data_IF_734778938461
#
_entry.id   IF_734778938461
#
_cell.length_a   1.000
_cell.length_b   1.000
_cell.length_c   1.000
_cell.angle_alpha   90.00
_cell.angle_beta   90.00
_cell.angle_gamma   90.00
#
_symmetry.space_group_name_H-M   'P 1'
#
loop_
_entity.id
_entity.type
_entity.pdbx_description
1 polymer ?
#
# COMPACT_ATOMS: atom_id res chain seq x y z
N UNK A 1 7.70 -5.71 -1.78
CA UNK A 1 6.06 -6.74 -1.98
C UNK A 1 5.99 -6.24 -4.17
N UNK A 2 5.31 -7.49 -4.37
CA UNK A 2 4.79 -7.87 -5.99
C UNK A 2 3.46 -7.28 -5.93
N UNK A 3 2.70 -7.60 -6.98
CA UNK A 3 1.29 -8.09 -7.30
C UNK A 3 0.67 -9.05 -6.62
N UNK A 4 0.15 -9.25 -5.60
CA UNK A 4 -0.88 -10.50 -5.24
C UNK A 4 -1.76 -11.10 -6.12
N UNK A 5 -0.81 -12.66 -6.33
CA UNK A 5 -1.01 -13.76 -7.20
C UNK A 5 -2.39 -14.21 -7.14
N UNK A 6 -3.54 -14.37 -8.25
CA UNK A 6 -4.69 -14.98 -8.04
C UNK A 6 -4.21 -16.27 -7.62
N UNK A 7 -3.47 -17.41 -7.43
CA UNK A 7 -2.96 -18.47 -6.86
C UNK A 7 -2.74 -18.38 -5.76
N UNK A 8 -2.27 -17.32 -5.16
CA UNK A 8 -1.92 -17.20 -3.99
C UNK A 8 -2.92 -16.86 -2.74
N UNK A 9 -3.69 -15.78 -3.45
CA UNK A 9 -4.89 -15.01 -2.56
C UNK A 9 -6.18 -15.17 -3.36
N UNK A 10 -6.87 -16.51 -3.28
CA UNK A 10 -8.35 -17.11 -3.78
C UNK A 10 -9.61 -15.79 -3.39
N UNK A 11 -10.01 -15.21 -4.95
CA UNK A 11 -11.22 -13.97 -4.55
C UNK A 11 -10.85 -12.91 -4.18
N UNK A 12 -8.93 -12.42 -4.53
CA UNK A 12 -8.59 -11.55 -3.87
C UNK A 12 -9.16 -10.07 -4.76
N UNK A 13 -9.04 -10.20 -6.01
CA UNK A 13 -9.59 -9.47 -7.22
C UNK A 13 -10.97 -9.17 -7.35
N UNK A 14 -11.80 -9.94 -6.40
CA UNK A 14 -13.13 -9.92 -6.41
C UNK A 14 -13.68 -8.79 -5.37
N UNK A 15 -12.95 -9.46 -4.50
CA UNK A 15 -13.08 -8.46 -2.88
C UNK A 15 -12.15 -7.17 -2.83
N UNK A 16 -11.06 -6.89 -3.73
CA UNK A 16 -10.24 -6.15 -3.70
C UNK A 16 -10.62 -5.22 -5.04
N UNK A 17 -11.04 -3.85 -4.66
CA UNK A 17 -11.44 -3.20 -6.21
C UNK A 17 -10.29 -2.79 -7.14
N UNK A 18 -9.30 -1.92 -5.95
CA UNK A 18 -7.97 -1.22 -6.23
C UNK A 18 -6.84 -1.78 -6.01
N UNK A 19 -6.59 -2.87 -6.13
CA UNK A 19 -5.09 -3.48 -6.10
C UNK A 19 -3.96 -2.97 -6.03
N UNK A 20 -3.28 -2.39 -5.38
CA UNK A 20 -1.84 -1.74 -5.09
C UNK A 20 -1.05 -2.69 -4.49
N UNK A 21 0.30 -2.15 -5.05
CA UNK A 21 1.73 -3.43 -4.30
C UNK A 21 3.29 -2.08 -4.81
N UNK A 22 4.33 -2.48 -4.44
CA UNK A 22 5.38 -1.43 -3.94
C UNK A 22 6.09 -1.28 -5.06
N UNK A 23 5.89 -2.79 -5.87
CA UNK A 23 6.69 -2.42 -7.64
C UNK A 23 5.56 -1.78 -8.36
N UNK A 24 4.11 -1.83 -8.28
CA UNK A 24 3.54 -0.90 -9.24
C UNK A 24 3.53 0.11 -8.75
N UNK A 25 3.84 1.22 -7.68
CA UNK A 25 4.36 2.52 -7.02
C UNK A 25 5.65 2.97 -7.05
N UNK A 26 6.80 1.87 -7.76
CA UNK A 26 7.40 2.02 -7.85
C UNK A 26 8.35 2.08 -9.34
N UNK A 27 7.36 1.69 -10.41
CA UNK A 27 7.42 1.59 -12.00
C UNK A 27 6.40 3.21 -11.52
N UNK A 28 5.53 3.26 -11.31
CA UNK A 28 4.93 4.73 -11.68
C UNK A 28 5.82 5.73 -11.06
N UNK A 29 6.34 5.56 -9.69
CA UNK A 29 7.34 6.85 -9.71
C UNK A 29 8.21 6.95 -10.54
N UNK A 30 8.93 5.60 -11.02
CA UNK A 30 9.72 6.39 -12.45
C UNK A 30 9.30 6.57 -13.59
N UNK A 31 8.26 6.53 -13.99
CA UNK A 31 7.30 7.07 -14.73
C UNK A 31 6.41 8.56 -14.47
N UNK A 32 7.15 9.04 -13.70
CA UNK A 32 6.64 10.49 -13.20
C UNK A 32 5.18 10.54 -13.17
N UNK A 33 4.43 9.61 -12.68
CA UNK A 33 3.20 9.10 -12.50
C UNK A 33 2.68 10.01 -10.83
N UNK A 34 3.11 9.95 -10.21
CA UNK A 34 3.25 10.94 -8.91
C UNK A 34 3.56 12.66 -8.70
N UNK A 35 2.52 13.06 -10.18
CA UNK A 35 2.56 14.29 -9.77
C UNK A 35 2.57 15.74 -8.54
N UNK A 36 1.88 14.48 -7.79
CA UNK A 36 1.51 15.59 -6.29
C UNK A 36 2.24 14.19 -5.47
N UNK A 37 1.86 15.13 -4.11
CA UNK A 37 2.09 13.97 -3.34
C UNK A 37 1.19 13.54 -2.46
N UNK A 38 -0.27 13.85 -2.61
CA UNK A 38 -1.68 13.24 -2.71
C UNK A 38 -1.56 11.90 -3.23
N UNK A 39 -0.98 11.65 -5.01
CA UNK A 39 -1.04 10.71 -5.29
C UNK A 39 -0.39 9.42 -4.56
N UNK A 40 1.02 9.73 -4.27
CA UNK A 40 1.78 8.63 -3.99
C UNK A 40 1.58 8.57 -2.52
N UNK A 41 0.61 9.02 -1.89
CA UNK A 41 0.15 8.98 -0.57
C UNK A 41 -0.96 8.01 -0.65
N UNK A 42 -2.13 8.55 -1.11
CA UNK A 42 -3.11 7.59 -1.83
C UNK A 42 -3.08 6.00 -1.95
N UNK A 43 -2.09 5.74 -2.88
CA UNK A 43 -1.37 4.67 -3.12
C UNK A 43 -0.69 3.80 -2.29
N UNK A 44 0.11 4.74 -1.41
CA UNK A 44 0.66 3.95 -0.04
C UNK A 44 -0.49 3.41 0.32
N UNK A 45 -1.41 4.21 1.40
CA UNK A 45 -2.22 3.74 2.29
C UNK A 45 -2.97 3.05 1.89
N UNK A 46 -3.33 2.71 -0.12
CA UNK A 46 -4.32 1.40 -0.20
C UNK A 46 -3.29 0.18 -0.23
N UNK A 47 -1.72 0.27 -0.24
CA UNK A 47 -1.29 -0.86 0.30
C UNK A 47 -1.71 -1.77 1.79
N UNK A 48 -1.62 -0.83 2.49
CA UNK A 48 -1.76 -1.31 3.87
C UNK A 48 -3.36 -1.62 4.04
N UNK A 49 -4.50 -0.12 3.29
CA UNK A 49 -5.99 -0.59 3.78
C UNK A 49 -6.09 -2.12 2.74
N UNK A 50 -5.84 -2.16 1.59
CA UNK A 50 -6.23 -3.27 1.31
C UNK A 50 -5.79 -4.35 1.35
N UNK A 51 -4.63 -4.98 2.16
CA UNK A 51 -3.82 -5.67 3.17
C UNK A 51 -5.18 -6.22 4.15
N UNK A 52 -5.76 -4.91 5.24
CA UNK A 52 -6.27 -5.32 6.37
C UNK A 52 -7.61 -5.82 6.21
N UNK A 53 -7.89 -4.71 4.49
CA UNK A 53 -9.20 -5.99 4.17
C UNK A 53 -9.57 -7.03 3.58
N UNK A 54 -8.44 -7.71 3.21
CA UNK A 54 -8.64 -8.98 2.76
C UNK A 54 -8.46 -10.11 3.39
N UNK A 55 -6.93 -10.12 4.31
CA UNK A 55 -6.41 -10.34 5.51
C UNK A 55 -7.03 -10.22 7.16
N UNK A 56 -7.63 -11.22 7.75
CA UNK A 56 -7.31 -10.93 9.25
C UNK A 56 -6.92 -10.65 10.09
N UNK A 57 -7.25 -10.09 11.06
CA UNK A 57 -6.18 -8.69 11.77
C UNK A 57 -5.30 -10.26 12.67
N UNK A 58 -5.41 -11.20 12.68
CA UNK A 58 -4.76 -12.19 13.26
C UNK A 58 -3.41 -12.58 12.22
N UNK A 59 -3.59 -12.56 11.04
CA UNK A 59 -2.70 -12.75 10.14
C UNK A 59 -0.96 -12.18 10.27
N UNK A 60 -0.13 -13.02 10.01
CA UNK A 60 1.50 -11.82 9.94
C UNK A 60 1.21 -10.92 8.38
N UNK A 61 0.21 -10.83 7.89
CA UNK A 61 0.17 -10.07 6.47
C UNK A 61 -0.38 -8.60 7.23
N UNK A 62 -1.48 -9.29 8.36
CA UNK A 62 -2.20 -7.41 8.91
C UNK A 62 -1.07 -6.97 9.71
N UNK A 63 -0.26 -7.51 10.67
CA UNK A 63 0.79 -7.35 11.55
C UNK A 63 1.61 -6.85 10.75
N UNK A 64 2.30 -7.22 9.57
CA UNK A 64 3.34 -6.40 8.94
C UNK A 64 2.47 -5.39 8.34
N UNK A 65 1.38 -5.18 7.78
CA UNK A 65 1.01 -3.89 7.59
C UNK A 65 1.04 -2.61 7.80
N UNK A 66 0.30 -3.23 9.83
CA UNK A 66 0.39 -2.33 10.42
C UNK A 66 2.22 -1.79 10.83
N UNK A 67 2.70 -2.62 10.95
CA UNK A 67 4.15 -2.05 11.51
C UNK A 67 4.54 -1.25 10.56
N UNK A 68 4.94 -1.80 8.90
CA UNK A 68 5.00 -0.92 7.96
C UNK A 68 4.29 0.57 7.40
N UNK A 69 2.98 0.54 7.67
CA UNK A 69 2.32 1.89 8.03
C UNK A 69 2.88 2.83 8.78
N UNK A 70 3.25 2.18 10.24
CA UNK A 70 3.66 3.10 10.96
C UNK A 70 4.81 3.56 10.71
N UNK A 71 5.70 2.79 10.08
CA UNK A 71 7.50 3.23 9.87
C UNK A 71 7.15 4.19 8.29
N UNK A 72 6.45 4.08 7.75
CA UNK A 72 6.11 4.81 6.61
C UNK A 72 5.41 6.49 6.84
N UNK A 73 4.37 6.14 8.37
CA UNK A 73 4.04 7.68 8.07
C UNK A 73 5.18 8.23 9.05
N UNK A 74 6.02 8.11 9.86
CA UNK A 74 7.29 8.51 10.25
C UNK A 74 8.06 9.47 9.32
N UNK A 75 8.58 8.64 8.31
CA UNK A 75 8.92 8.83 6.80
C UNK A 75 8.89 10.04 6.47
N UNK A 76 7.56 9.89 6.38
CA UNK A 76 6.49 11.24 5.32
C UNK A 76 6.39 12.38 6.35
N UNK A 77 6.27 12.01 7.64
CA UNK A 77 6.32 13.47 8.27
C UNK A 77 7.60 13.78 8.19
N UNK A 78 9.07 12.94 8.51
CA UNK A 78 10.40 13.56 8.86
C UNK A 78 10.55 14.02 7.38
N UNK A 79 10.34 13.62 5.72
CA UNK A 79 10.33 14.54 4.90
C UNK A 79 9.20 15.40 4.50
N UNK A 80 8.43 16.07 5.76
CA UNK A 80 7.63 17.12 5.38
C UNK A 80 6.49 17.04 4.42
N UNK A 81 6.21 16.07 4.44
CA UNK A 81 5.33 15.46 2.97
C UNK A 81 3.70 15.91 3.92
N UNK A 82 3.83 15.38 5.39
CA UNK A 82 2.49 15.52 6.07
C UNK A 82 1.99 16.88 6.10
N UNK A 83 0.58 17.72 5.58
CA UNK A 83 0.35 18.83 5.42
C UNK A 83 -0.09 18.99 7.14
N UNK A 84 0.64 20.36 7.79
CA UNK A 84 0.22 21.02 8.85
C UNK A 84 -1.24 20.84 9.44
#
# INVERSE_FOLDING_TARGET
>A
MEPVKRTEAPGYYEVIRFPMDLKTMSERLKNRYYVSKKLFMADLQRVFTNCREYNPPESEYYKCANILEKFFYTKIKEAGLIDK
#
